data_IF_114692847004
#
_entry.id   IF_114692847004
#
_cell.length_a   1.000
_cell.length_b   1.000
_cell.length_c   1.000
_cell.angle_alpha   90.00
_cell.angle_beta   90.00
_cell.angle_gamma   90.00
#
_symmetry.space_group_name_H-M   'P 1'
#
loop_
_entity.id
_entity.type
_entity.pdbx_description
1 polymer ?
#
# COMPACT_ATOMS: atom_id res chain seq x y z
N UNK A 1 -27.84 -22.02 13.33
CA UNK A 1 -27.54 -22.88 12.10
C UNK A 1 -26.90 -22.39 10.91
N UNK A 2 -26.62 -22.77 10.18
CA UNK A 2 -26.08 -21.57 8.69
C UNK A 2 -25.34 -22.84 8.09
N UNK A 3 -25.75 -23.46 6.52
CA UNK A 3 -25.25 -24.18 5.90
C UNK A 3 -24.05 -23.85 5.37
N UNK A 4 -22.90 -24.57 5.16
CA UNK A 4 -22.01 -24.27 4.05
C UNK A 4 -21.75 -25.38 2.92
N UNK A 5 -21.03 -25.09 1.76
CA UNK A 5 -20.96 -25.43 0.22
C UNK A 5 -19.47 -25.81 0.73
N UNK A 6 -19.14 -26.96 -0.17
CA UNK A 6 -17.91 -27.92 -0.05
C UNK A 6 -17.59 -28.20 -1.76
N UNK A 7 -16.42 -27.36 -2.04
CA UNK A 7 -15.64 -28.53 -3.33
C UNK A 7 -15.13 -29.10 -2.86
N UNK A 8 -14.48 -30.16 -3.55
CA UNK A 8 -13.69 -31.15 -3.44
C UNK A 8 -11.86 -30.86 -3.93
N UNK A 9 -12.37 -30.76 -4.97
CA UNK A 9 -11.31 -30.71 -6.15
C UNK A 9 -11.52 -30.44 -7.27
N UNK A 10 -10.70 -29.82 -8.34
CA UNK A 10 -10.98 -29.20 -9.56
C UNK A 10 -12.06 -28.62 -9.98
N UNK A 11 -12.98 -27.66 -9.15
CA UNK A 11 -14.18 -27.53 -9.22
C UNK A 11 -14.17 -26.36 -10.54
N UNK A 12 -15.12 -26.33 -11.39
CA UNK A 12 -15.03 -25.18 -12.57
C UNK A 12 -16.27 -24.64 -12.42
N UNK A 13 -16.58 -23.25 -13.02
CA UNK A 13 -17.77 -22.28 -12.72
C UNK A 13 -18.74 -22.34 -11.63
N UNK A 14 -17.96 -21.93 -10.47
CA UNK A 14 -18.73 -22.11 -9.61
C UNK A 14 -19.58 -20.64 -9.18
N UNK A 15 -20.90 -20.86 -9.23
CA UNK A 15 -21.87 -19.83 -9.02
C UNK A 15 -22.47 -19.97 -7.43
N UNK A 16 -22.65 -18.46 -6.64
CA UNK A 16 -23.30 -18.56 -4.90
C UNK A 16 -24.04 -16.89 -5.56
N UNK A 17 -25.46 -17.55 -5.52
CA UNK A 17 -25.94 -16.16 -5.59
C UNK A 17 -27.47 -16.30 -4.86
N UNK A 18 -27.87 -14.98 -4.20
CA UNK A 18 -28.62 -14.47 -3.18
C UNK A 18 -28.64 -15.69 -2.02
N UNK A 19 -27.62 -16.01 -1.40
CA UNK A 19 -27.29 -16.94 -0.56
C UNK A 19 -26.86 -16.57 0.58
N UNK A 20 -27.56 -17.20 2.11
CA UNK A 20 -26.90 -17.17 2.95
C UNK A 20 -26.18 -18.63 3.34
N UNK A 21 -24.98 -18.21 3.48
CA UNK A 21 -24.05 -19.46 3.72
C UNK A 21 -22.96 -19.54 5.20
N UNK A 22 -22.51 -20.54 6.24
CA UNK A 22 -21.52 -19.67 6.67
C UNK A 22 -19.94 -20.10 6.36
N UNK A 23 -19.85 -21.10 5.13
CA UNK A 23 -18.78 -21.40 4.28
C UNK A 23 -18.71 -21.15 2.82
N UNK A 24 -17.86 -20.85 2.12
CA UNK A 24 -17.47 -21.63 0.79
C UNK A 24 -16.25 -22.27 1.06
N UNK A 25 -15.76 -23.19 0.35
CA UNK A 25 -14.68 -23.75 0.57
C UNK A 25 -14.51 -24.58 -0.41
N UNK A 26 -12.88 -24.18 -0.69
CA UNK A 26 -12.66 -25.51 -2.39
C UNK A 26 -11.39 -25.76 -1.64
N UNK A 27 -10.88 -27.01 -1.35
CA UNK A 27 -9.91 -27.54 -1.26
C UNK A 27 -8.39 -27.32 -1.93
N UNK A 28 -8.47 -28.23 -3.13
CA UNK A 28 -7.40 -28.22 -4.49
C UNK A 28 -7.84 -27.55 -5.93
N UNK A 29 -8.10 -26.31 -5.90
CA UNK A 29 -8.47 -25.68 -7.46
C UNK A 29 -9.78 -25.47 -7.63
N UNK A 30 -10.44 -24.27 -7.72
CA UNK A 30 -11.37 -23.75 -8.32
C UNK A 30 -11.16 -23.37 -9.56
N UNK A 31 -11.55 -23.27 -10.84
CA UNK A 31 -10.91 -22.46 -11.72
C UNK A 31 -12.59 -21.82 -12.24
N UNK A 32 -12.45 -20.33 -11.93
CA UNK A 32 -13.65 -19.46 -12.40
C UNK A 32 -14.87 -19.84 -10.82
N UNK A 33 -15.10 -18.80 -9.87
CA UNK A 33 -15.88 -18.25 -8.87
C UNK A 33 -16.65 -17.08 -8.64
N UNK A 34 -17.75 -17.19 -8.60
CA UNK A 34 -18.52 -16.09 -8.80
C UNK A 34 -19.57 -15.87 -7.30
N UNK A 35 -19.59 -15.01 -6.77
CA UNK A 35 -20.03 -14.84 -5.44
C UNK A 35 -21.19 -13.69 -5.81
N UNK A 36 -22.39 -13.64 -5.56
CA UNK A 36 -23.32 -12.37 -5.49
C UNK A 36 -24.39 -12.32 -4.87
N UNK A 37 -24.56 -11.05 -4.23
CA UNK A 37 -25.70 -10.63 -3.41
C UNK A 37 -25.45 -11.97 -2.17
N UNK A 38 -24.77 -12.30 -1.49
CA UNK A 38 -24.37 -12.97 -0.51
C UNK A 38 -24.08 -12.88 0.97
N UNK A 39 -24.36 -13.67 1.86
CA UNK A 39 -23.92 -12.98 3.07
C UNK A 39 -23.13 -14.79 3.86
N UNK A 40 -22.21 -14.58 4.07
CA UNK A 40 -21.24 -15.10 4.45
C UNK A 40 -20.64 -15.48 5.88
N UNK A 41 -21.13 -16.40 6.66
CA UNK A 41 -20.79 -16.07 8.23
C UNK A 41 -19.33 -16.19 8.16
N UNK A 42 -18.93 -16.88 9.84
CA UNK A 42 -17.46 -17.11 10.41
C UNK A 42 -16.79 -17.87 9.57
N UNK A 43 -16.95 -19.22 9.12
CA UNK A 43 -16.33 -19.86 8.65
C UNK A 43 -15.67 -19.18 7.53
N UNK A 44 -16.49 -18.38 6.36
CA UNK A 44 -15.62 -17.73 5.51
C UNK A 44 -15.77 -18.30 4.28
N UNK A 45 -14.61 -17.83 2.97
CA UNK A 45 -14.42 -18.06 2.09
C UNK A 45 -12.74 -18.62 1.81
N UNK A 46 -12.74 -19.67 1.81
CA UNK A 46 -11.29 -20.71 1.80
C UNK A 46 -11.15 -21.32 0.76
N UNK A 47 -10.28 -20.80 -0.34
CA UNK A 47 -10.42 -21.42 -1.57
C UNK A 47 -8.91 -20.88 -2.60
N UNK A 48 -8.60 -21.73 -3.06
CA UNK A 48 -7.52 -22.14 -4.17
C UNK A 48 -7.97 -22.11 -5.48
N UNK A 49 -6.76 -21.83 -6.52
CA UNK A 49 -7.18 -22.21 -8.14
C UNK A 49 -6.94 -20.92 -8.95
N UNK A 50 -7.27 -20.55 -9.39
CA UNK A 50 -7.35 -19.43 -10.85
C UNK A 50 -8.32 -19.29 -11.84
N UNK A 51 -8.31 -18.67 -12.59
CA UNK A 51 -9.28 -17.74 -13.64
C UNK A 51 -10.38 -16.34 -13.11
N UNK A 52 -11.24 -16.47 -13.10
CA UNK A 52 -11.95 -15.28 -12.56
C UNK A 52 -12.50 -15.38 -11.23
N UNK A 53 -11.80 -14.84 -10.35
CA UNK A 53 -12.69 -14.72 -8.75
C UNK A 53 -13.49 -13.37 -9.21
N UNK A 54 -15.13 -13.49 -8.88
CA UNK A 54 -15.56 -12.21 -9.41
C UNK A 54 -16.81 -12.49 -7.78
N UNK A 55 -16.73 -11.37 -6.74
CA UNK A 55 -17.41 -11.29 -5.70
C UNK A 55 -18.46 -9.56 -5.60
N UNK A 56 -19.71 -9.88 -5.87
CA UNK A 56 -20.08 -8.67 -5.51
C UNK A 56 -21.03 -8.65 -4.12
N UNK A 57 -21.52 -7.31 -4.11
CA UNK A 57 -22.65 -6.94 -3.25
C UNK A 57 -22.60 -7.80 -2.12
N UNK A 58 -21.75 -8.37 -1.20
CA UNK A 58 -21.49 -9.70 -0.40
C UNK A 58 -21.00 -9.21 0.58
N UNK A 59 -21.85 -9.63 1.89
CA UNK A 59 -21.15 -9.44 3.28
C UNK A 59 -20.77 -10.71 3.81
N UNK A 60 -19.40 -10.59 4.41
CA UNK A 60 -18.98 -11.56 4.96
C UNK A 60 -18.38 -11.17 6.63
N UNK A 61 -18.95 -12.07 7.82
CA UNK A 61 -18.62 -12.07 8.92
C UNK A 61 -17.45 -12.89 9.51
N UNK A 62 -16.74 -12.04 9.83
CA UNK A 62 -15.41 -12.29 10.39
C UNK A 62 -14.12 -11.27 10.12
N UNK A 63 -12.90 -12.25 10.52
CA UNK A 63 -11.19 -11.12 10.55
C UNK A 63 -11.18 -11.13 8.90
N UNK A 64 -11.34 -12.16 8.19
CA UNK A 64 -10.95 -11.98 6.90
C UNK A 64 -11.81 -12.28 5.54
N UNK A 65 -11.94 -11.51 4.16
CA UNK A 65 -12.92 -11.46 3.49
C UNK A 65 -12.60 -12.57 2.63
N UNK A 66 -11.64 -13.23 2.23
CA UNK A 66 -10.90 -14.30 1.23
C UNK A 66 -9.77 -15.00 2.68
N UNK A 67 -9.60 -16.29 2.04
CA UNK A 67 -8.14 -16.76 3.09
C UNK A 67 -8.01 -17.36 1.96
N UNK A 68 -7.01 -17.62 1.24
CA UNK A 68 -6.47 -18.67 0.28
C UNK A 68 -5.39 -19.14 0.93
N UNK A 69 -6.25 -20.72 0.62
CA UNK A 69 -5.68 -22.43 1.68
C UNK A 69 -3.56 -22.65 1.61
N UNK A 70 -3.64 -22.49 3.02
CA UNK A 70 -2.30 -22.55 2.61
C UNK A 70 -1.45 -24.04 2.87
N UNK A 71 -2.08 -24.70 2.65
CA UNK A 71 -2.16 -26.13 2.96
C UNK A 71 -1.81 -26.60 1.22
N UNK A 72 -2.66 -25.48 0.25
CA UNK A 72 -2.25 -25.62 -1.32
C UNK A 72 -1.62 -24.73 -2.04
N UNK A 73 -0.83 -23.78 -1.26
CA UNK A 73 0.29 -22.67 -1.81
C UNK A 73 -0.71 -21.41 -1.82
N UNK A 74 -1.90 -20.94 -1.39
CA UNK A 74 -2.44 -20.12 -1.28
C UNK A 74 -2.84 -19.40 -2.74
N UNK A 75 -2.82 -20.07 -3.80
CA UNK A 75 -2.82 -19.90 -5.12
C UNK A 75 -4.31 -19.66 -5.74
N UNK A 76 -4.05 -17.93 -6.65
CA UNK A 76 -5.30 -17.97 -7.33
C UNK A 76 -4.79 -17.41 -8.34
N UNK A 77 -4.25 -17.91 -10.00
CA UNK A 77 -3.86 -17.32 -10.95
C UNK A 77 -4.60 -17.32 -12.01
N UNK A 78 -5.45 -15.76 -11.57
CA UNK A 78 -6.39 -15.45 -12.21
C UNK A 78 -6.47 -14.06 -11.55
N UNK A 79 -7.71 -13.34 -12.10
CA UNK A 79 -8.29 -11.89 -11.88
C UNK A 79 -9.00 -12.45 -10.66
N UNK A 80 -8.91 -11.51 -10.02
CA UNK A 80 -9.83 -11.11 -8.47
C UNK A 80 -10.36 -9.55 -8.87
N UNK A 81 -11.98 -9.42 -8.63
CA UNK A 81 -12.72 -8.62 -8.23
C UNK A 81 -13.72 -8.80 -7.35
N UNK A 82 -13.31 -7.70 -6.50
CA UNK A 82 -14.50 -7.27 -5.25
C UNK A 82 -15.04 -6.18 -5.47
N UNK A 83 -16.09 -6.16 -5.65
CA UNK A 83 -16.94 -5.03 -5.52
C UNK A 83 -18.37 -4.64 -4.76
N UNK A 84 -18.44 -3.35 -4.02
CA UNK A 84 -19.59 -3.63 -2.82
C UNK A 84 -19.90 -4.37 -1.89
N UNK A 85 -18.52 -4.47 -1.53
CA UNK A 85 -18.38 -5.88 -0.81
C UNK A 85 -18.21 -5.43 0.79
N UNK A 86 -18.87 -6.22 2.14
CA UNK A 86 -18.76 -5.42 3.44
C UNK A 86 -18.03 -6.95 3.86
N UNK A 87 -16.64 -6.51 4.96
CA UNK A 87 -16.12 -7.16 5.62
C UNK A 87 -16.39 -6.92 7.24
N UNK A 88 -16.90 -7.60 8.05
CA UNK A 88 -17.26 -7.33 9.50
C UNK A 88 -16.55 -7.92 10.34
N UNK A 89 -15.30 -7.34 10.64
CA UNK A 89 -14.73 -7.81 11.90
C UNK A 89 -15.27 -8.24 13.30
N UNK A 90 -15.01 -9.53 13.95
CA UNK A 90 -16.09 -9.63 15.04
C UNK A 90 -15.10 -10.25 16.12
N UNK A 91 -13.72 -9.41 16.44
CA UNK A 91 -13.28 -9.80 17.58
C UNK A 91 -11.59 -9.09 17.00
N UNK A 92 -10.88 -8.54 18.07
CA UNK A 92 -9.59 -7.98 18.51
C UNK A 92 -8.52 -8.95 17.37
N UNK A 93 -8.95 -9.68 16.76
CA UNK A 93 -7.38 -10.45 15.51
C UNK A 93 -7.19 -9.45 14.66
N UNK A 94 -6.00 -9.27 14.15
CA UNK A 94 -5.93 -9.01 12.63
C UNK A 94 -6.52 -9.17 11.71
N UNK A 95 -6.89 -7.79 10.85
CA UNK A 95 -8.01 -8.48 9.65
C UNK A 95 -7.34 -8.03 8.09
N UNK A 96 -7.73 -8.74 7.61
CA UNK A 96 -7.50 -8.87 5.75
C UNK A 96 -8.43 -9.01 4.87
N UNK A 97 -8.38 -8.41 3.83
CA UNK A 97 -9.54 -8.93 2.38
C UNK A 97 -8.80 -9.36 2.25
N UNK A 98 -7.75 -10.00 1.58
CA UNK A 98 -7.00 -10.86 0.91
C UNK A 98 -6.17 -11.44 1.64
N UNK A 99 -5.62 -12.73 2.14
CA UNK A 99 -4.59 -13.17 2.69
C UNK A 99 -4.31 -14.43 1.83
N UNK A 100 -3.20 -14.06 1.64
CA UNK A 100 -2.10 -15.29 1.45
C UNK A 100 -0.89 -15.43 2.47
N UNK A 101 -1.18 -16.50 2.55
CA UNK A 101 -0.41 -17.29 3.91
C UNK A 101 0.42 -18.76 3.52
N UNK A 102 0.87 -18.86 2.14
CA UNK A 102 2.03 -20.42 1.70
C UNK A 102 2.73 -20.50 2.07
N UNK A 103 2.79 -21.81 2.31
CA UNK A 103 4.67 -21.97 3.25
C UNK A 103 5.80 -22.21 2.43
N UNK A 104 6.65 -21.75 2.76
CA UNK A 104 7.96 -22.36 1.90
C UNK A 104 8.13 -23.76 1.82
N UNK A 105 7.79 -23.95 0.87
CA UNK A 105 7.37 -25.63 0.55
C UNK A 105 7.26 -26.02 -1.43
N UNK A 106 7.83 -26.91 -1.47
CA UNK A 106 7.70 -27.12 -3.22
C UNK A 106 6.44 -27.91 -3.42
N UNK A 107 5.39 -27.21 -3.92
CA UNK A 107 4.01 -27.96 -4.37
C UNK A 107 4.01 -28.75 -5.72
N UNK A 108 4.88 -28.63 -6.06
CA UNK A 108 4.91 -29.38 -7.26
C UNK A 108 4.09 -28.82 -8.72
N UNK A 109 4.04 -27.00 -8.33
CA UNK A 109 2.93 -26.80 -9.33
C UNK A 109 3.50 -24.92 -9.12
N UNK A 110 3.40 -24.10 -9.95
CA UNK A 110 3.60 -22.47 -9.81
C UNK A 110 2.30 -22.26 -8.97
N UNK A 111 3.05 -21.33 -7.86
CA UNK A 111 1.89 -20.98 -6.43
C UNK A 111 2.67 -19.30 -7.01
N UNK A 112 1.81 -18.22 -6.12
CA UNK A 112 1.74 -17.22 -6.38
C UNK A 112 0.65 -16.51 -6.14
N UNK A 113 -0.12 -15.19 -6.00
CA UNK A 113 -0.87 -14.36 -5.97
C UNK A 113 -1.88 -14.83 -6.84
N UNK A 114 -2.21 -13.44 -7.25
CA UNK A 114 -3.33 -13.19 -8.66
C UNK A 114 -2.57 -12.41 -10.08
N UNK A 115 -3.03 -12.70 -11.08
CA UNK A 115 -2.62 -12.07 -12.15
C UNK A 115 -2.92 -10.51 -12.10
N UNK A 116 -4.57 -10.20 -11.38
CA UNK A 116 -4.97 -9.04 -11.19
C UNK A 116 -5.32 -8.82 -10.02
N UNK A 117 -5.59 -8.01 -9.18
CA UNK A 117 -6.40 -7.41 -8.07
C UNK A 117 -7.04 -5.93 -8.47
N UNK A 118 -8.65 -6.14 -8.22
CA UNK A 118 -9.54 -4.62 -7.93
C UNK A 118 -10.55 -5.29 -6.93
N UNK A 119 -10.44 -3.86 -5.37
CA UNK A 119 -11.41 -3.90 -4.40
C UNK A 119 -11.68 -2.50 -4.88
N UNK A 120 -12.83 -2.91 -5.48
CA UNK A 120 -13.91 -1.09 -5.19
C UNK A 120 -15.12 -1.32 -4.37
N UNK A 121 -15.29 -0.01 -3.84
CA UNK A 121 -16.24 0.23 -2.94
C UNK A 121 -16.77 -0.82 -2.06
N UNK A 122 -15.88 -1.09 -1.45
CA UNK A 122 -15.56 -2.01 0.05
C UNK A 122 -15.81 -0.85 1.26
N UNK A 123 -16.26 -1.56 1.98
CA UNK A 123 -16.63 -1.41 3.88
C UNK A 123 -15.92 -2.09 4.83
N UNK A 124 -15.48 -1.58 5.53
CA UNK A 124 -14.65 -2.69 6.38
C UNK A 124 -15.57 -1.93 7.99
N UNK A 125 -16.32 -3.13 8.43
CA UNK A 125 -17.57 -2.59 9.13
C UNK A 125 -17.19 -2.93 10.57
N UNK A 126 -16.70 -2.31 11.87
CA UNK A 126 -16.32 -2.53 12.65
C UNK A 126 -17.37 -2.45 13.86
N UNK A 127 -18.51 -2.72 13.71
CA UNK A 127 -19.49 -2.03 14.40
C UNK A 127 -19.84 -2.96 15.47
N UNK A 128 -18.91 -4.71 14.80
CA UNK A 128 -19.03 -6.13 16.06
C UNK A 128 -17.92 -5.43 17.01
N UNK A 129 -16.81 -5.05 16.91
CA UNK A 129 -15.52 -4.77 17.63
C UNK A 129 -15.10 -3.30 17.75
N UNK A 130 -15.33 -2.31 18.22
CA UNK A 130 -15.29 -0.57 17.63
C UNK A 130 -13.90 -0.26 18.28
N UNK A 131 -13.94 -0.94 19.39
CA UNK A 131 -12.34 -0.56 20.19
C UNK A 131 -11.10 -1.85 19.77
N UNK A 132 -11.49 -2.56 18.19
CA UNK A 132 -10.55 -3.11 17.80
C UNK A 132 -9.16 -2.33 17.24
N UNK A 133 -8.09 -2.41 17.79
CA UNK A 133 -6.80 -1.64 17.60
C UNK A 133 -5.86 -2.16 16.53
N UNK A 134 -6.73 -3.26 16.03
CA UNK A 134 -6.15 -4.68 15.23
C UNK A 134 -6.13 -3.97 13.82
N UNK A 135 -4.68 -4.35 13.54
CA UNK A 135 -4.22 -4.04 11.81
C UNK A 135 -5.35 -4.55 10.67
N UNK A 136 -5.57 -3.89 10.16
CA UNK A 136 -6.59 -4.23 8.59
C UNK A 136 -6.19 -4.07 7.43
N UNK A 137 -5.75 -4.93 6.61
CA UNK A 137 -4.33 -5.13 4.90
C UNK A 137 -5.45 -5.23 4.84
N UNK A 138 -5.61 -4.65 3.72
CA UNK A 138 -6.37 -5.02 2.10
C UNK A 138 -5.66 -6.42 1.26
N UNK A 139 -3.94 -6.76 1.43
CA UNK A 139 -3.66 -7.81 1.29
C UNK A 139 -2.50 -8.27 2.56
N UNK A 140 -2.61 -9.45 3.16
CA UNK A 140 -2.01 -9.91 3.79
C UNK A 140 -0.87 -11.25 3.00
N UNK A 141 0.27 -10.96 2.43
CA UNK A 141 0.62 -11.30 1.68
C UNK A 141 2.31 -12.02 3.01
N UNK A 142 3.03 -13.12 2.23
CA UNK A 142 3.58 -13.86 2.29
C UNK A 142 5.34 -13.04 1.83
N UNK A 143 6.54 -12.96 2.67
CA UNK A 143 7.21 -11.99 2.42
C UNK A 143 8.28 -12.18 1.62
N UNK A 144 8.23 -13.18 1.36
CA UNK A 144 9.59 -14.12 -0.11
C UNK A 144 8.27 -14.16 -1.02
N UNK A 145 9.35 -13.93 -2.27
CA UNK A 145 9.12 -14.63 -3.79
C UNK A 145 9.44 -14.55 -4.83
N UNK A 146 10.58 -16.00 -3.79
CA UNK A 146 10.83 -17.32 -4.20
C UNK A 146 10.81 -17.92 -2.76
N UNK A 147 10.72 -19.51 -3.26
CA UNK A 147 10.72 -20.95 -2.30
C UNK A 147 12.30 -20.94 -1.99
N UNK A 148 12.50 -22.05 -1.19
CA UNK A 148 13.62 -22.23 -0.85
C UNK A 148 14.47 -23.15 -1.95
N UNK A 149 13.31 -23.62 -2.77
CA UNK A 149 13.58 -24.57 -3.91
C UNK A 149 14.30 -23.73 -5.37
N UNK A 150 13.57 -22.25 -5.05
CA UNK A 150 14.02 -21.23 -6.17
C UNK A 150 12.66 -21.05 -7.12
N UNK A 151 11.63 -22.02 -6.87
CA UNK A 151 10.35 -21.57 -7.06
C UNK A 151 9.82 -19.97 -7.03
N UNK A 152 10.01 -19.49 -8.36
CA UNK A 152 9.37 -17.75 -8.35
C UNK A 152 7.94 -17.88 -8.02
N UNK A 153 7.46 -16.65 -7.22
CA UNK A 153 6.10 -16.75 -6.77
C UNK A 153 5.17 -15.64 -7.74
N UNK A 154 4.20 -16.24 -9.22
CA UNK A 154 3.65 -14.79 -9.60
C UNK A 154 2.84 -13.88 -8.95
N UNK A 155 3.21 -13.01 -9.41
CA UNK A 155 2.75 -11.24 -8.88
C UNK A 155 1.79 -10.57 -9.76
N UNK A 156 0.95 -10.10 -9.52
CA UNK A 156 0.03 -9.27 -10.42
C UNK A 156 0.40 -8.41 -10.68
N UNK A 157 -0.16 -8.00 -12.18
CA UNK A 157 0.65 -7.10 -12.87
C UNK A 157 0.20 -5.15 -13.08
N UNK A 158 -1.36 -5.64 -12.07
CA UNK A 158 -2.50 -4.99 -11.64
C UNK A 158 -2.93 -4.55 -10.31
N UNK A 159 -2.78 -3.76 -8.94
CA UNK A 159 -3.33 -4.14 -8.14
C UNK A 159 -4.14 -2.48 -8.02
N UNK A 160 -5.61 -2.91 -7.99
CA UNK A 160 -6.91 -1.48 -7.66
C UNK A 160 -7.06 -1.68 -6.31
N UNK A 161 -6.86 -0.27 -5.31
CA UNK A 161 -7.81 -0.18 -4.34
C UNK A 161 -8.48 0.91 -4.77
N UNK A 162 -9.98 0.94 -4.86
CA UNK A 162 -10.51 2.23 -4.51
C UNK A 162 -12.24 2.28 -3.68
N UNK A 163 -12.22 3.59 -3.62
CA UNK A 163 -13.45 3.80 -2.63
C UNK A 163 -13.57 2.73 -1.52
N UNK A 164 -12.68 2.62 -0.60
CA UNK A 164 -12.41 1.51 0.62
C UNK A 164 -12.71 2.77 1.98
N UNK A 165 -13.64 2.11 2.84
CA UNK A 165 -13.63 2.92 4.18
C UNK A 165 -14.36 2.38 5.28
N UNK A 166 -13.85 2.72 6.69
CA UNK A 166 -14.29 1.73 7.06
C UNK A 166 -15.21 2.48 8.27
N UNK A 167 -15.77 1.55 8.78
CA UNK A 167 -17.03 2.18 9.63
C UNK A 167 -16.77 1.23 11.32
N UNK A 168 -17.43 2.20 11.80
CA UNK A 168 -17.40 2.14 13.50
C UNK A 168 -16.15 1.70 14.33
N UNK A 169 -15.15 2.35 13.78
CA UNK A 169 -14.05 3.42 14.32
C UNK A 169 -12.87 4.11 13.33
N UNK A 170 -12.09 5.11 13.90
CA UNK A 170 -11.82 6.03 13.20
C UNK A 170 -10.37 5.21 12.42
N UNK A 171 -9.61 4.13 12.76
CA UNK A 171 -8.55 3.18 12.32
C UNK A 171 -8.86 3.27 11.06
N UNK A 172 -8.62 3.33 10.08
CA UNK A 172 -8.23 2.79 8.62
C UNK A 172 -7.56 1.57 8.25
N UNK A 173 -7.12 1.60 7.31
CA UNK A 173 -6.58 -0.21 6.44
C UNK A 173 -4.94 0.34 5.78
N UNK A 174 -4.19 -0.60 5.94
CA UNK A 174 -3.22 -0.83 5.54
C UNK A 174 -3.33 -1.51 3.59
N UNK A 175 -2.06 -1.34 3.01
CA UNK A 175 -2.21 -1.44 1.68
C UNK A 175 -1.43 -3.17 1.80
N UNK A 176 -0.22 -3.41 1.80
CA UNK A 176 0.63 -4.18 1.06
C UNK A 176 2.19 -3.98 1.57
N UNK A 177 2.70 -5.31 2.03
CA UNK A 177 3.75 -5.07 2.16
C UNK A 177 4.90 -5.89 1.31
N UNK A 178 5.22 -5.78 0.85
CA UNK A 178 6.57 -6.69 -0.76
C UNK A 178 8.11 -6.39 -0.44
N UNK A 179 8.30 -6.91 0.45
CA UNK A 179 10.06 -6.41 1.30
C UNK A 179 11.23 -7.41 0.14
N UNK A 180 10.54 -8.27 -0.87
CA UNK A 180 11.46 -9.04 -1.75
C UNK A 180 10.77 -8.53 -2.90
N UNK A 181 10.79 -7.58 -3.71
CA UNK A 181 10.45 -7.60 -5.39
C UNK A 181 11.21 -8.31 -6.17
N UNK A 182 12.51 -8.47 -6.07
CA UNK A 182 13.85 -8.67 -6.79
C UNK A 182 13.08 -10.30 -7.72
N UNK A 183 12.19 -11.29 -7.03
CA UNK A 183 12.29 -12.17 -7.46
C UNK A 183 11.06 -13.07 -7.81
N UNK A 184 9.92 -12.21 -7.68
CA UNK A 184 8.61 -12.19 -8.28
C UNK A 184 8.28 -13.13 -9.86
N UNK A 185 8.06 -13.20 -10.43
CA UNK A 185 7.69 -13.75 -11.63
C UNK A 185 6.32 -13.25 -12.35
N UNK A 186 6.42 -11.90 -13.11
CA UNK A 186 5.13 -11.56 -13.51
C UNK A 186 4.72 -11.47 -14.69
N UNK A 187 5.68 -12.41 -15.27
CA UNK A 187 5.61 -13.07 -16.62
C UNK A 187 4.96 -11.68 -17.77
N UNK A 188 5.80 -10.67 -17.65
CA UNK A 188 6.03 -9.39 -18.43
C UNK A 188 7.66 -8.56 -18.26
N UNK A 189 7.74 -8.43 -18.84
CA UNK A 189 8.99 -7.78 -18.89
C UNK A 189 8.47 -6.42 -18.22
N UNK A 190 9.76 -6.13 -17.33
CA UNK A 190 9.98 -4.58 -16.64
C UNK A 190 10.92 -4.82 -16.80
N UNK A 191 11.89 -3.28 -16.33
CA UNK A 191 13.67 -2.94 -16.01
C UNK A 191 13.72 -1.47 -15.45
N UNK A 192 14.64 -1.34 -14.54
CA UNK A 192 15.79 -0.26 -15.10
C UNK A 192 17.07 -0.13 -15.54
N UNK A 193 17.24 0.30 -16.88
CA UNK A 193 18.65 0.62 -17.19
C UNK A 193 19.81 2.06 -17.01
N UNK A 194 19.25 2.37 -15.92
CA UNK A 194 19.90 3.50 -15.41
C UNK A 194 19.21 5.30 -15.96
N UNK A 195 18.75 5.16 -16.68
CA UNK A 195 17.96 6.04 -17.55
C UNK A 195 16.56 6.36 -17.27
N UNK A 196 16.06 5.06 -17.54
CA UNK A 196 14.59 4.82 -17.47
C UNK A 196 13.92 3.62 -17.17
N UNK A 197 12.73 3.80 -15.93
CA UNK A 197 12.27 2.63 -15.42
C UNK A 197 10.80 2.49 -16.50
N UNK A 198 11.08 0.67 -16.69
CA UNK A 198 9.72 0.33 -17.48
C UNK A 198 9.07 -0.41 -16.31
N UNK A 199 7.87 -0.25 -16.17
CA UNK A 199 6.78 -0.77 -15.24
C UNK A 199 6.21 -2.33 -15.90
N UNK A 200 5.98 -3.14 -14.72
CA UNK A 200 5.60 -3.92 -15.29
C UNK A 200 4.39 -4.65 -14.20
N UNK A 201 4.14 -3.89 -12.97
CA UNK A 201 2.87 -3.72 -12.36
C UNK A 201 2.42 -2.33 -11.95
N UNK A 202 1.14 -2.25 -12.11
CA UNK A 202 0.39 -1.05 -11.75
C UNK A 202 -0.22 -1.07 -10.27
N UNK A 203 0.09 -0.11 -9.21
CA UNK A 203 -0.26 -0.41 -7.77
C UNK A 203 -1.10 0.95 -7.68
N UNK A 204 -2.47 1.12 -7.78
CA UNK A 204 -3.05 2.43 -7.47
C UNK A 204 -4.23 1.97 -6.83
N UNK A 205 -4.20 3.26 -5.90
CA UNK A 205 -4.98 3.69 -4.42
C UNK A 205 -5.69 4.98 -4.73
N UNK A 206 -6.70 5.02 -4.54
CA UNK A 206 -7.55 6.14 -4.89
C UNK A 206 -8.76 6.36 -4.10
N UNK A 207 -8.88 7.18 -2.93
CA UNK A 207 -9.87 6.98 -2.00
C UNK A 207 -10.16 6.49 -1.18
N UNK A 208 -9.12 6.00 -0.24
CA UNK A 208 -8.97 4.85 0.61
C UNK A 208 -8.72 5.24 1.98
N UNK A 209 -9.92 4.81 2.91
CA UNK A 209 -9.23 5.43 4.46
C UNK A 209 -8.36 4.49 4.66
N UNK A 210 -7.13 5.30 4.88
CA UNK A 210 -5.88 4.42 5.64
C UNK A 210 -5.89 4.74 6.73
N UNK A 211 -5.49 4.16 7.53
CA UNK A 211 -4.61 3.86 8.77
C UNK A 211 -3.77 5.52 9.44
N UNK A 212 -4.01 5.61 10.37
CA UNK A 212 -3.59 6.84 11.12
C UNK A 212 -2.25 6.55 11.66
N UNK A 213 -1.31 6.86 11.29
CA UNK A 213 -0.16 6.05 11.76
C UNK A 213 0.51 7.15 12.26
N UNK A 214 1.00 6.13 13.87
CA UNK A 214 1.74 7.58 14.60
C UNK A 214 3.46 6.17 14.84
N UNK A 215 4.25 6.12 13.62
CA UNK A 215 5.78 5.43 13.50
C UNK A 215 6.32 6.08 14.77
N UNK A 216 6.95 5.24 15.45
CA UNK A 216 8.22 5.54 16.40
C UNK A 216 9.10 6.61 15.95
N UNK A 217 9.77 6.64 14.81
CA UNK A 217 10.43 7.49 14.09
C UNK A 217 10.43 7.63 12.49
N UNK A 218 11.10 8.96 12.03
CA UNK A 218 11.09 8.73 10.78
C UNK A 218 11.51 6.79 9.85
N UNK A 219 12.28 6.42 10.51
CA UNK A 219 12.95 4.80 9.74
C UNK A 219 11.74 3.86 10.54
N UNK A 220 10.66 3.97 10.69
CA UNK A 220 10.04 2.99 11.05
C UNK A 220 9.33 2.35 10.36
N UNK A 221 9.40 1.17 10.01
CA UNK A 221 8.80 0.34 8.53
C UNK A 221 8.01 -0.63 8.88
N UNK A 222 7.49 -0.73 10.29
CA UNK A 222 6.73 -1.45 10.61
C UNK A 222 4.87 -0.35 10.46
N UNK A 223 4.93 0.86 10.51
CA UNK A 223 3.84 2.35 10.48
C UNK A 223 4.13 2.05 9.34
N UNK A 224 3.43 1.68 8.15
CA UNK A 224 3.59 2.08 6.46
C UNK A 224 2.45 1.22 6.36
N UNK A 225 1.84 1.92 5.07
CA UNK A 225 0.65 1.80 4.45
C UNK A 225 1.26 0.42 3.38
N UNK A 226 2.24 1.06 2.60
CA UNK A 226 2.92 -0.04 1.53
C UNK A 226 4.61 -0.26 1.96
N UNK A 227 4.31 -1.25 1.76
CA UNK A 227 6.19 -1.40 2.07
C UNK A 227 6.84 -1.94 0.47
N UNK A 228 7.64 -1.79 0.06
CA UNK A 228 8.35 -2.14 -1.19
C UNK A 228 9.80 -2.14 -0.91
N UNK A 229 10.81 -3.51 -1.23
CA UNK A 229 12.20 -3.10 -0.86
C UNK A 229 12.29 -3.27 0.73
N UNK A 230 13.66 -3.48 1.11
CA UNK A 230 14.08 -3.15 2.05
C UNK A 230 15.15 -2.60 2.24
N UNK A 231 16.07 -2.81 3.89
CA UNK A 231 17.16 -2.07 4.11
C UNK A 231 18.67 -1.85 3.65
N UNK A 232 18.91 -3.45 2.09
CA UNK A 232 19.81 -3.91 1.80
C UNK A 232 19.36 -4.42 0.13
N UNK A 233 20.75 -3.33 -0.29
CA UNK A 233 20.05 -3.51 -2.07
C UNK A 233 20.54 -5.12 -2.57
N UNK A 234 19.81 -5.31 -3.47
CA UNK A 234 19.67 -6.65 -3.98
C UNK A 234 19.56 -6.34 -5.95
N UNK A 235 20.33 -7.66 -6.19
CA UNK A 235 19.54 -7.50 -7.59
C UNK A 235 18.68 -8.14 -8.15
N UNK A 236 17.92 -7.48 -9.01
CA UNK A 236 16.74 -8.09 -9.70
C UNK A 236 17.44 -9.56 -10.56
N UNK A 237 16.68 -10.42 -10.29
CA UNK A 237 16.49 -12.06 -11.09
C UNK A 237 16.44 -11.41 -12.40
N UNK A 238 15.61 -11.13 -13.05
CA UNK A 238 15.40 -10.50 -14.78
C UNK A 238 14.53 -9.55 -15.08
N UNK A 239 13.75 -9.16 -16.05
CA UNK A 239 13.36 -8.37 -16.62
C UNK A 239 11.64 -9.00 -16.28
N UNK A 240 11.35 -10.17 -15.51
CA UNK A 240 10.28 -10.33 -14.99
C UNK A 240 9.65 -10.65 -13.66
N UNK A 241 11.05 -9.54 -12.25
CA UNK A 241 10.74 -9.42 -11.40
C UNK A 241 10.14 -8.20 -10.94
N UNK A 242 9.97 -7.73 -9.64
CA UNK A 242 8.62 -6.51 -10.06
C UNK A 242 9.27 -5.00 -9.72
N UNK A 243 9.01 -4.40 -10.82
CA UNK A 243 9.22 -2.93 -11.04
C UNK A 243 8.06 -2.23 -10.98
N UNK A 244 7.22 -1.70 -10.20
CA UNK A 244 6.01 -1.38 -10.05
C UNK A 244 5.94 0.60 -10.63
N UNK A 245 5.09 0.94 -11.11
CA UNK A 245 4.48 2.12 -10.76
C UNK A 245 3.28 1.75 -9.93
N UNK A 246 3.70 2.75 -9.07
CA UNK A 246 2.59 3.08 -7.63
C UNK A 246 2.40 4.57 -7.62
N UNK A 247 0.39 4.92 -7.18
CA UNK A 247 -0.28 5.68 -7.32
C UNK A 247 -1.05 5.95 -6.18
N UNK A 248 -1.30 6.94 -5.34
CA UNK A 248 -1.97 7.53 -4.30
C UNK A 248 -2.74 8.60 -5.00
N UNK A 249 -3.97 8.34 -5.47
CA UNK A 249 -5.07 9.74 -5.41
C UNK A 249 -5.70 9.86 -4.21
N UNK A 250 -6.05 11.30 -3.77
CA UNK A 250 -7.19 11.54 -2.68
C UNK A 250 -7.31 10.64 -1.74
N UNK A 251 -6.17 10.94 -1.07
CA UNK A 251 -5.84 9.87 -0.04
C UNK A 251 -5.63 10.88 1.41
N UNK A 252 -5.92 10.27 2.62
CA UNK A 252 -4.90 10.96 3.24
C UNK A 252 -3.91 11.07 4.36
N UNK A 253 -3.02 11.00 5.04
CA UNK A 253 -2.26 10.72 5.77
C UNK A 253 -0.63 9.51 5.50
N UNK A 254 -1.12 9.56 3.88
CA UNK A 254 0.14 8.48 2.82
C UNK A 254 1.05 8.16 3.78
N UNK A 255 1.70 7.05 3.81
CA UNK A 255 2.54 6.22 4.76
C UNK A 255 3.32 5.01 3.60
N UNK A 256 4.55 4.82 3.48
CA UNK A 256 5.17 4.36 2.35
C UNK A 256 6.41 4.34 2.46
N UNK A 257 7.25 3.36 2.14
CA UNK A 257 8.27 2.58 2.48
C UNK A 257 8.89 2.32 0.96
N UNK A 258 10.10 2.61 0.07
CA UNK A 258 10.60 2.23 -0.87
C UNK A 258 11.99 1.92 -0.86
N UNK A 259 12.07 1.20 -0.01
CA UNK A 259 13.62 0.90 0.11
C UNK A 259 14.70 -0.01 -0.95
N UNK A 260 15.92 0.53 -1.23
CA UNK A 260 16.50 -0.38 -2.63
C UNK A 260 15.93 -1.18 -2.95
N UNK A 261 14.84 -0.53 -3.95
CA UNK A 261 14.31 -0.93 -4.90
C UNK A 261 14.01 0.14 -6.00
N UNK A 262 13.32 -0.78 -7.14
CA UNK A 262 13.29 -0.42 -8.69
C UNK A 262 11.97 0.06 -8.94
N UNK A 263 11.50 0.96 -8.40
CA UNK A 263 9.85 1.78 -8.58
C UNK A 263 9.66 3.64 -9.08
N UNK A 264 8.66 3.47 -9.72
CA UNK A 264 8.41 5.09 -10.16
C UNK A 264 6.77 5.22 -9.19
N UNK A 265 7.07 6.37 -8.00
CA UNK A 265 6.07 6.26 -7.53
C UNK A 265 5.55 7.87 -7.78
N UNK A 266 4.07 7.99 -8.04
CA UNK A 266 3.27 8.81 -7.67
C UNK A 266 2.06 9.25 -7.01
N UNK A 267 1.90 10.66 -6.38
CA UNK A 267 0.76 11.16 -5.32
C UNK A 267 0.19 12.92 -6.01
N UNK A 268 -1.26 12.28 -6.00
CA UNK A 268 -1.93 13.49 -6.67
C UNK A 268 -2.91 13.66 -5.60
N UNK A 269 -3.07 14.96 -4.59
CA UNK A 269 -4.16 15.44 -4.23
C UNK A 269 -3.79 14.50 -2.40
N UNK A 270 -2.51 14.19 -2.06
CA UNK A 270 -2.85 13.81 -1.37
C UNK A 270 -2.46 14.37 0.46
N UNK A 271 -2.46 13.98 1.28
CA UNK A 271 -1.87 14.07 2.65
C UNK A 271 -1.13 13.45 2.84
N UNK A 272 0.59 13.87 3.11
CA UNK A 272 1.60 12.56 3.38
C UNK A 272 2.35 12.81 4.62
N UNK A 273 2.15 11.51 5.36
CA UNK A 273 2.69 11.60 6.93
C UNK A 273 4.24 10.87 6.53
N UNK A 274 4.06 10.07 6.42
CA UNK A 274 6.17 9.23 6.01
C UNK A 274 6.41 8.74 4.61
N UNK A 275 7.04 9.46 3.68
CA UNK A 275 7.55 8.69 2.33
C UNK A 275 9.05 8.81 2.43
N UNK A 276 9.42 7.20 2.94
CA UNK A 276 10.85 7.31 2.91
C UNK A 276 11.47 6.32 1.74
N UNK A 277 12.44 6.36 0.58
CA UNK A 277 12.90 5.82 -0.39
C UNK A 277 14.70 5.54 -0.37
N UNK A 278 14.86 5.38 0.40
CA UNK A 278 16.65 5.25 0.16
C UNK A 278 17.23 4.18 -0.57
N UNK A 279 17.92 4.71 -1.76
CA UNK A 279 18.67 3.94 -2.84
C UNK A 279 17.23 3.30 -3.81
N UNK A 280 16.20 4.93 -3.79
CA UNK A 280 15.39 4.35 -4.93
C UNK A 280 15.63 4.04 -6.14
N UNK A 281 15.57 3.52 -7.20
CA UNK A 281 16.26 3.28 -8.45
C UNK A 281 14.59 3.78 -9.33
N UNK A 282 14.31 4.89 -9.44
CA UNK A 282 13.12 5.45 -10.09
C UNK A 282 12.74 6.78 -9.82
N UNK A 283 11.81 7.17 -9.93
CA UNK A 283 10.70 8.41 -9.34
C UNK A 283 10.65 9.14 -8.31
N UNK A 284 10.30 10.07 -7.84
CA UNK A 284 9.18 10.94 -7.00
C UNK A 284 8.33 11.32 -7.60
N UNK A 285 7.04 11.83 -7.74
CA UNK A 285 6.38 12.79 -8.22
C UNK A 285 5.40 13.63 -7.33
N UNK A 286 5.25 14.33 -6.53
CA UNK A 286 4.27 14.92 -5.62
C UNK A 286 3.36 16.02 -6.93
N UNK A 287 2.14 15.94 -6.32
CA UNK A 287 1.01 16.87 -7.01
C UNK A 287 0.00 17.24 -6.63
N UNK A 288 -0.24 18.37 -6.13
CA UNK A 288 -1.16 18.79 -5.01
C UNK A 288 -1.25 18.37 -3.34
N UNK A 289 -0.06 17.80 -3.09
CA UNK A 289 0.02 17.34 -1.79
C UNK A 289 0.67 18.50 -0.52
N UNK A 290 0.49 17.95 0.66
CA UNK A 290 0.31 18.32 1.95
C UNK A 290 1.35 17.17 2.93
N UNK A 291 2.50 18.37 3.13
CA UNK A 291 3.48 17.21 3.70
C UNK A 291 3.27 17.40 5.09
N UNK A 292 2.84 16.87 5.89
CA UNK A 292 2.32 16.58 7.83
C UNK A 292 3.00 15.44 8.30
N UNK A 293 4.25 15.15 8.74
CA UNK A 293 4.31 13.80 9.41
C UNK A 293 3.80 13.89 10.55
N UNK A 294 2.99 12.58 11.13
CA UNK A 294 2.73 12.50 12.60
C UNK A 294 4.11 11.26 13.20
N UNK A 295 4.32 11.90 14.06
CA UNK A 295 5.31 10.95 14.82
C UNK A 295 5.68 11.04 15.73
N UNK A 296 6.22 10.13 16.69
CA UNK A 296 6.36 10.12 18.45
C UNK A 296 7.47 10.64 18.83
N UNK A 297 8.46 10.57 17.69
CA UNK A 297 9.58 10.99 17.84
C UNK A 297 10.30 11.42 16.51
N UNK A 298 11.27 12.96 16.46
CA UNK A 298 12.07 12.98 14.90
C UNK A 298 13.27 13.17 15.77
N UNK A 299 14.05 12.21 14.69
CA UNK A 299 15.63 12.22 14.65
C UNK A 299 16.12 11.82 12.99
N UNK A 300 16.94 13.16 13.06
CA UNK A 300 17.17 13.12 11.98
C UNK A 300 16.27 13.52 10.31
N UNK A 301 15.88 13.65 9.25
CA UNK A 301 16.09 13.60 8.04
C UNK A 301 14.27 12.91 8.63
N UNK A 302 13.09 13.52 7.79
CA UNK A 302 11.42 13.10 8.32
C UNK A 302 11.29 12.11 7.06
N UNK A 303 11.66 13.11 6.15
CA UNK A 303 11.46 12.48 4.76
C UNK A 303 13.24 12.12 4.21
N UNK A 304 13.05 10.75 3.18
CA UNK A 304 13.87 10.02 2.33
C UNK A 304 13.80 10.28 1.39
N UNK A 305 13.65 11.70 0.50
CA UNK A 305 12.92 11.56 -1.38
C UNK A 305 13.97 11.84 -2.28
N UNK A 306 15.92 10.95 -1.87
CA UNK A 306 16.19 10.81 -2.91
C UNK A 306 15.79 9.81 -4.28
N UNK A 307 16.06 9.77 -5.35
CA UNK A 307 15.55 9.00 -6.00
C UNK A 307 16.66 9.27 -7.59
N UNK A 308 17.10 7.81 -8.16
CA UNK A 308 17.70 7.86 -9.26
C UNK A 308 17.31 8.73 -10.60
N UNK A 309 15.93 9.11 -10.94
CA UNK A 309 15.43 9.70 -12.11
C UNK A 309 14.61 10.86 -11.40
N UNK A 310 15.34 11.55 -10.29
CA UNK A 310 14.62 12.45 -10.02
C UNK A 310 13.26 12.87 -9.08
N UNK A 311 13.22 13.69 -8.24
CA UNK A 311 12.13 13.91 -7.72
C UNK A 311 11.58 15.54 -7.64
N UNK A 312 9.81 14.90 -7.72
CA UNK A 312 9.72 16.69 -8.34
C UNK A 312 8.33 17.15 -7.67
N UNK A 313 8.36 18.14 -6.88
CA UNK A 313 6.79 19.04 -6.22
C UNK A 313 6.51 19.74 -7.17
N UNK A 314 5.01 19.57 -7.08
CA UNK A 314 4.57 20.77 -8.07
C UNK A 314 3.03 21.08 -7.04
N UNK A 315 3.33 22.05 -6.80
CA UNK A 315 1.40 22.87 -5.52
C UNK A 315 1.82 22.30 -4.14
N UNK A 316 2.92 22.05 -4.15
CA UNK A 316 2.47 20.85 -2.51
C UNK A 316 2.66 22.53 -1.93
N UNK A 317 2.47 21.93 -0.23
CA UNK A 317 2.56 22.54 1.11
C UNK A 317 3.17 21.71 1.93
N UNK A 318 4.15 22.55 2.60
CA UNK A 318 4.73 21.75 4.02
C UNK A 318 4.25 22.63 5.15
N UNK A 319 3.99 21.83 5.89
CA UNK A 319 3.26 21.82 7.51
C UNK A 319 4.48 21.39 8.18
N UNK A 320 4.21 22.00 9.76
CA UNK A 320 4.73 22.15 10.88
C UNK A 320 4.55 20.08 11.23
N UNK A 321 5.68 19.18 10.93
CA UNK A 321 5.61 18.05 11.98
C UNK A 321 4.75 18.39 13.18
N UNK A 322 4.22 17.26 13.31
CA UNK A 322 3.23 16.45 14.83
C UNK A 322 3.99 15.45 15.53
N UNK A 323 4.22 16.31 16.82
CA UNK A 323 4.82 15.15 17.61
C UNK A 323 3.98 14.52 18.91
N UNK A 324 3.47 13.59 18.39
CA UNK A 324 2.46 13.14 19.31
C UNK A 324 0.90 13.88 19.41
N UNK A 325 0.79 14.25 18.26
CA UNK A 325 -0.40 15.13 18.14
C UNK A 325 0.17 16.81 18.30
N UNK A 326 0.98 17.43 19.01
CA UNK A 326 1.10 18.64 19.18
C UNK A 326 2.15 19.22 17.82
N UNK A 327 1.62 20.00 17.48
CA UNK A 327 2.41 20.52 15.84
C UNK A 327 4.07 21.50 16.61
N UNK A 328 5.31 21.04 15.74
CA UNK A 328 6.44 21.24 16.07
C UNK A 328 6.70 21.95 14.97
N UNK A 329 6.55 23.66 14.64
CA UNK A 329 6.82 24.03 13.69
C UNK A 329 8.59 24.07 13.44
N UNK A 330 9.26 24.71 14.41
CA UNK A 330 10.61 24.35 14.20
C UNK A 330 11.44 23.47 13.99
N UNK A 331 10.50 22.08 13.87
CA UNK A 331 11.44 20.68 13.12
C UNK A 331 10.84 21.00 11.26
N UNK A 332 10.50 21.54 11.22
CA UNK A 332 10.27 22.30 9.38
C UNK A 332 11.73 22.02 8.84
N UNK A 333 12.25 22.19 9.53
CA UNK A 333 14.01 21.76 8.92
C UNK A 333 14.47 20.63 8.82
N UNK A 334 13.84 19.70 9.67
CA UNK A 334 13.81 18.27 9.89
C UNK A 334 13.32 17.35 8.49
N UNK A 335 12.74 18.28 7.72
CA UNK A 335 11.92 17.32 6.59
C UNK A 335 13.00 16.89 5.24
N UNK A 336 14.08 17.53 5.67
CA UNK A 336 15.03 16.44 4.50
C UNK A 336 15.26 17.04 3.28
N UNK A 337 14.36 17.50 2.64
CA UNK A 337 14.31 18.72 1.38
C UNK A 337 14.18 19.72 1.28
N UNK A 338 13.69 20.41 2.64
CA UNK A 338 14.14 21.65 2.66
C UNK A 338 14.45 22.21 4.05
N UNK A 339 15.20 23.45 4.14
CA UNK A 339 15.72 23.98 5.45
C UNK A 339 14.96 25.77 5.13
N UNK A 340 14.64 26.48 6.09
CA UNK A 340 14.41 27.60 6.15
C UNK A 340 15.30 28.27 6.11
N UNK A 341 15.06 29.36 5.23
CA UNK A 341 16.34 30.25 4.53
C UNK A 341 17.76 29.43 4.29
N UNK A 342 18.18 28.19 3.49
CA UNK A 342 19.18 27.50 3.32
C UNK A 342 18.32 26.61 2.44
N UNK A 343 18.92 25.61 2.10
CA UNK A 343 18.87 24.83 1.20
C UNK A 343 17.51 24.59 0.78
N UNK A 344 16.72 24.12 -0.48
CA UNK A 344 15.46 23.47 -1.31
C UNK A 344 16.08 22.40 -1.94
N UNK A 345 15.72 21.10 -1.73
CA UNK A 345 16.59 20.02 -2.69
C UNK A 345 15.50 19.46 -3.51
N UNK A 346 16.09 18.74 -4.62
CA UNK A 346 14.98 17.93 -5.86
C UNK A 346 14.25 19.54 -6.77
N UNK A 347 13.41 19.09 -7.29
CA UNK A 347 12.82 20.05 -8.71
C UNK A 347 11.10 20.51 -7.84
N UNK A 348 11.23 21.92 -7.72
CA UNK A 348 10.25 22.51 -6.74
C UNK A 348 9.37 23.15 -7.86
N UNK A 349 7.90 23.73 -7.64
CA UNK A 349 7.33 23.94 -9.01
C UNK A 349 6.11 24.34 -7.68
N UNK A 350 5.86 25.88 -7.08
CA UNK A 350 4.95 26.80 -6.23
C UNK A 350 4.83 25.77 -5.29
N UNK A 351 6.17 25.80 -4.26
CA UNK A 351 6.08 24.67 -3.25
C UNK A 351 5.52 25.93 -2.23
N UNK A 352 4.46 25.63 -1.31
CA UNK A 352 3.63 26.41 0.30
C UNK A 352 4.40 26.06 0.96
N UNK A 353 4.83 27.17 2.22
CA UNK A 353 4.63 26.83 3.80
C UNK A 353 3.56 26.93 4.12
N UNK A 354 3.49 25.94 5.14
CA UNK A 354 1.83 26.12 6.18
C UNK A 354 1.84 27.58 6.63
N UNK A 355 0.70 27.93 7.46
CA UNK A 355 0.57 28.92 8.29
C UNK A 355 1.33 29.56 9.57
N UNK A 356 1.10 28.08 9.87
CA UNK A 356 1.89 27.90 11.39
C UNK A 356 3.69 27.99 11.01
N UNK A 357 3.79 27.24 10.30
CA UNK A 357 5.24 27.52 9.96
C UNK A 357 5.71 29.00 9.90
N UNK A 358 4.62 29.94 8.79
CA UNK A 358 5.60 31.23 8.62
C UNK A 358 5.48 32.01 9.98
N UNK A 359 4.18 31.82 10.40
CA UNK A 359 3.83 32.50 12.03
C UNK A 359 4.85 32.13 13.25
N UNK A 360 5.24 30.87 12.94
CA UNK A 360 6.40 30.47 14.21
C UNK A 360 7.70 31.04 13.83
N UNK A 361 8.37 31.54 12.19
CA UNK A 361 9.31 32.27 12.20
C UNK A 361 9.14 34.09 12.29
N UNK A 362 7.67 34.20 11.90
CA UNK A 362 7.75 35.54 12.08
C UNK A 362 7.67 35.91 13.84
N UNK A 363 7.21 35.25 14.66
CA UNK A 363 7.05 35.35 16.11
C UNK A 363 8.21 35.47 16.75
N UNK A 364 9.24 34.48 15.61
CA UNK A 364 10.75 34.48 16.61
C UNK A 364 11.77 35.46 15.88
N UNK A 365 11.18 36.47 15.06
CA UNK A 365 11.54 37.77 14.91
C UNK A 365 12.87 37.30 13.11
N UNK A 366 12.14 36.37 12.91
CA UNK A 366 12.82 35.64 11.47
C UNK A 366 12.44 35.82 10.01
N UNK A 367 13.20 36.65 9.69
CA UNK A 367 12.74 36.73 7.95
C UNK A 367 13.18 35.90 7.06
N UNK A 368 11.75 35.11 6.31
CA UNK A 368 11.87 34.57 5.17
C UNK A 368 12.82 35.24 4.11
N UNK A 369 14.03 34.97 3.37
CA UNK A 369 15.07 35.26 2.67
C UNK A 369 14.34 35.62 1.17
N UNK A 370 14.34 36.50 0.54
CA UNK A 370 14.22 36.21 -0.68
C UNK A 370 14.65 35.34 -1.56
N UNK A 371 15.76 34.67 -1.57
CA UNK A 371 16.52 33.48 -2.56
C UNK A 371 15.64 32.26 -2.07
N UNK A 372 15.00 31.95 -0.85
CA UNK A 372 14.72 31.26 -0.42
C UNK A 372 13.00 30.68 -0.78
N UNK A 373 12.45 32.10 -1.00
CA UNK A 373 11.09 32.28 -1.20
C UNK A 373 11.34 31.81 -2.76
N UNK A 374 12.49 32.83 -3.50
CA UNK A 374 12.44 32.28 -4.93
C UNK A 374 12.77 30.43 -5.13
N UNK A 375 13.34 30.04 -4.62
CA UNK A 375 13.57 28.22 -4.67
C UNK A 375 12.41 27.82 -4.43
N UNK A 376 11.36 28.08 -3.69
CA UNK A 376 10.14 27.63 -2.95
C UNK A 376 9.12 27.31 -4.67
N UNK A 377 9.14 28.98 -5.18
CA UNK A 377 8.30 29.58 -6.09
C UNK A 377 8.62 28.70 -7.94
N UNK A 378 10.03 28.34 -7.92
CA UNK A 378 10.40 27.44 -8.93
C UNK A 378 11.86 26.90 -8.51
N UNK A 379 12.23 25.81 -8.29
CA UNK A 379 13.60 25.36 -8.11
C UNK A 379 14.08 24.30 -8.91
N UNK A 380 15.28 23.96 -9.58
CA UNK A 380 15.80 23.20 -10.08
C UNK A 380 17.37 22.61 -9.51
N UNK A 381 17.18 20.82 -9.38
CA UNK A 381 17.98 20.36 -8.93
C UNK A 381 20.20 20.56 -8.84
N UNK A 382 19.37 21.21 -10.42
CA UNK A 382 20.73 21.83 -10.98
C UNK A 382 21.55 23.36 -10.92
N UNK A 383 20.49 23.65 -9.93
CA UNK A 383 20.73 25.40 -9.54
C UNK A 383 21.92 25.33 -7.93
N UNK A 384 21.69 24.03 -7.60
CA UNK A 384 22.61 23.68 -6.05
C UNK A 384 24.26 24.07 -6.24
#
# INVERSE_FOLDING_TARGET
MSWGVFGTNLNKNFRFENCRLNRIDVHFHCWNLSIKDCSIGFKGISVTGGGDLLIENTTRDGNSFISFRSDYGSKWDGRIRLRGCTLRPTGAGRVSVLTYAMRDFDYKYPIGFAQSVSIEDMVIDYAAAPTSEAECWLMSIVPFSKTETDARLFFPAQIDFRNIRVAGREQGVRLIRIPSPHHYDLRRAGGYDGNRLTANCTISVENVQLERLNPASPADKGSVHLLVGGDEAADYADQAALYPRIRFTDCEGVGVYLGNCAASAFFNRCTLNTVNAPGLQGELVFTDCRFQPGLQAVEGDIYTLDSALGTRFTNCTVHAPLVNGEARPELVDSTGFLRVNGPVRHSHINTALGNEVVEHYRNAGIVLSPDFIAKLKLHHPLDE
#
